data_IF_498879841785
#
_entry.id   IF_498879841785
#
_cell.length_a   1.000
_cell.length_b   1.000
_cell.length_c   1.000
_cell.angle_alpha   90.00
_cell.angle_beta   90.00
_cell.angle_gamma   90.00
#
_symmetry.space_group_name_H-M   'P 1'
#
loop_
_entity.id
_entity.type
_entity.pdbx_description
1 polymer ?
#
# COMPACT_ATOMS: atom_id res chain seq x y z
N UNK A 1 15.18 15.29 -5.30
CA UNK A 1 14.58 14.04 -4.39
C UNK A 1 14.26 13.61 -3.39
N UNK A 2 13.34 14.24 -2.25
CA UNK A 2 13.76 14.17 -0.65
C UNK A 2 13.73 12.79 -0.11
N UNK A 3 14.96 12.62 1.02
CA UNK A 3 15.14 11.36 1.46
C UNK A 3 14.24 11.09 2.31
N UNK A 4 12.55 11.38 2.59
CA UNK A 4 11.51 11.14 2.61
C UNK A 4 11.10 10.06 2.35
N UNK A 5 11.05 10.18 0.34
CA UNK A 5 10.49 9.34 -0.32
C UNK A 5 11.07 7.96 -0.54
N UNK A 6 12.43 8.49 -0.76
CA UNK A 6 13.78 7.09 -0.73
C UNK A 6 13.66 6.06 0.52
N UNK A 7 12.94 6.74 1.80
CA UNK A 7 12.67 5.60 3.17
C UNK A 7 11.51 5.06 3.05
N UNK A 8 10.39 5.70 2.59
CA UNK A 8 9.27 4.87 2.62
C UNK A 8 9.01 4.12 1.33
N UNK A 9 10.03 4.21 0.10
CA UNK A 9 9.99 3.53 -0.90
C UNK A 9 10.73 2.46 -0.43
N UNK A 10 11.82 2.40 0.20
CA UNK A 10 12.44 0.88 0.94
C UNK A 10 12.14 0.02 1.62
N UNK A 11 11.18 0.49 3.03
CA UNK A 11 10.61 -0.12 3.72
C UNK A 11 9.51 -1.06 3.04
N UNK A 12 8.23 -0.02 2.05
CA UNK A 12 7.28 -0.24 2.15
C UNK A 12 6.98 -0.59 0.59
N UNK A 13 7.58 -1.45 0.07
CA UNK A 13 7.79 -1.42 -1.63
C UNK A 13 6.49 -1.95 -1.99
N UNK A 14 6.05 -3.35 -1.42
CA UNK A 14 4.73 -3.79 -1.80
C UNK A 14 3.48 -3.06 -2.00
N UNK A 15 3.38 -1.91 -1.18
CA UNK A 15 2.20 -1.20 -0.99
C UNK A 15 2.10 0.06 -1.90
N UNK A 16 3.41 0.36 -1.82
CA UNK A 16 3.87 1.23 -2.91
C UNK A 16 3.38 1.04 -4.63
N UNK A 17 4.07 -0.16 -5.10
CA UNK A 17 3.80 -1.23 -5.45
C UNK A 17 2.13 -0.92 -6.10
N UNK A 18 1.59 -1.87 -5.11
CA UNK A 18 0.45 -1.92 -5.02
C UNK A 18 -0.67 -0.64 -5.48
N UNK A 19 -0.14 0.43 -4.62
CA UNK A 19 -0.60 1.99 -5.18
C UNK A 19 -0.53 2.54 -6.50
N UNK A 20 0.50 2.23 -7.18
CA UNK A 20 0.90 2.59 -8.72
C UNK A 20 -0.01 1.90 -9.10
N UNK A 21 -0.24 0.38 -9.39
CA UNK A 21 -0.77 -0.30 -10.30
C UNK A 21 -2.29 -0.35 -9.95
N UNK A 22 -2.97 -0.28 -8.74
CA UNK A 22 -4.24 0.49 -9.00
C UNK A 22 -4.57 1.62 -9.11
N UNK A 23 -3.88 2.71 -9.11
CA UNK A 23 -4.26 4.37 -9.99
C UNK A 23 -3.82 3.73 -11.46
N UNK A 24 -2.82 3.42 -11.93
CA UNK A 24 -2.85 2.80 -13.59
C UNK A 24 -4.16 2.05 -14.08
N UNK A 25 -4.19 1.20 -13.34
CA UNK A 25 -5.69 0.38 -13.72
C UNK A 25 -7.44 1.16 -13.12
N UNK A 26 -6.83 2.08 -12.85
CA UNK A 26 -8.14 3.18 -13.05
C UNK A 26 -8.42 3.88 -13.78
N UNK A 27 -6.94 4.51 -14.09
CA UNK A 27 -6.98 5.62 -14.69
C UNK A 27 -7.41 4.67 -16.43
N UNK A 28 -6.41 3.31 -16.67
CA UNK A 28 -7.31 2.67 -17.79
C UNK A 28 -8.75 2.32 -17.98
N UNK A 29 -9.13 2.22 -17.09
CA UNK A 29 -11.03 1.80 -16.78
C UNK A 29 -11.65 3.21 -17.32
N UNK A 30 -11.03 4.12 -16.40
CA UNK A 30 -11.82 6.02 -17.29
C UNK A 30 -11.74 6.22 -18.50
N UNK A 31 -10.02 6.01 -18.86
CA UNK A 31 -10.24 6.05 -19.92
C UNK A 31 -10.91 5.13 -21.29
N UNK A 32 -10.77 4.42 -21.10
CA UNK A 32 -11.30 3.09 -21.96
C UNK A 32 -12.97 2.33 -22.04
N UNK A 33 -13.45 2.98 -21.40
CA UNK A 33 -14.82 2.38 -20.39
C UNK A 33 -15.75 3.96 -20.74
N UNK A 34 -16.58 4.08 -21.33
CA UNK A 34 -17.50 5.06 -21.38
C UNK A 34 -18.79 5.45 -20.58
N UNK A 35 -19.50 3.76 -20.65
CA UNK A 35 -20.34 3.63 -19.83
C UNK A 35 -19.92 3.83 -18.42
N UNK A 36 -20.36 4.41 -17.54
CA UNK A 36 -20.59 5.17 -16.20
C UNK A 36 -21.10 3.79 -14.96
N UNK A 37 -21.86 3.44 -15.02
CA UNK A 37 -22.31 2.08 -14.64
C UNK A 37 -20.83 1.05 -14.72
N UNK A 38 -20.29 0.57 -16.21
CA UNK A 38 -19.55 -0.28 -16.02
C UNK A 38 -18.36 0.03 -15.55
N UNK A 39 -17.64 1.34 -15.83
CA UNK A 39 -16.67 2.07 -15.25
C UNK A 39 -16.66 1.97 -13.27
N UNK A 40 -17.71 2.16 -12.70
CA UNK A 40 -17.82 2.07 -11.68
C UNK A 40 -18.20 0.45 -10.81
N UNK A 41 -18.38 -0.49 -11.97
CA UNK A 41 -18.57 -1.78 -11.48
C UNK A 41 -16.52 -2.11 -11.75
N UNK A 42 -16.25 -1.93 -12.67
CA UNK A 42 -14.79 -2.47 -13.01
C UNK A 42 -13.71 -1.83 -11.87
N UNK A 43 -14.09 -0.52 -11.32
CA UNK A 43 -12.73 0.42 -10.71
C UNK A 43 -13.29 -0.16 -9.02
N UNK A 44 -14.74 -0.37 -8.64
CA UNK A 44 -15.06 -0.98 -7.04
C UNK A 44 -14.24 -2.32 -6.56
N UNK A 45 -14.17 -3.13 -7.39
CA UNK A 45 -12.97 -3.96 -7.26
C UNK A 45 -11.80 -4.07 -6.92
N UNK A 46 -11.36 -3.51 -7.69
CA UNK A 46 -9.77 -2.37 -7.71
C UNK A 46 -9.62 -2.03 -6.30
N UNK A 47 -10.52 -0.74 -5.75
CA UNK A 47 -10.85 -0.07 -5.03
C UNK A 47 -10.95 -1.71 -3.16
N UNK A 48 -11.70 -1.90 -3.49
CA UNK A 48 -11.86 -2.88 -2.16
C UNK A 48 -10.38 -4.17 -2.37
N UNK A 49 -10.39 -4.82 -2.81
CA UNK A 49 -8.35 -5.17 -3.08
C UNK A 49 -7.54 -4.16 -2.58
N UNK A 50 -7.24 -3.17 -3.19
CA UNK A 50 -6.44 -2.29 -2.85
C UNK A 50 -6.42 -1.78 -1.10
N UNK A 51 -7.64 -1.82 -0.51
CA UNK A 51 -8.11 -1.58 1.11
C UNK A 51 -7.62 -2.65 1.71
N UNK A 52 -8.32 -4.09 1.03
CA UNK A 52 -8.04 -5.29 1.52
C UNK A 52 -6.41 -5.50 1.91
N UNK A 53 -5.82 -5.13 0.95
CA UNK A 53 -4.42 -5.65 0.98
C UNK A 53 -3.51 -4.56 1.89
N UNK A 54 -3.65 -3.30 1.56
CA UNK A 54 -3.30 -2.43 2.78
C UNK A 54 -3.38 -2.87 4.07
N UNK A 55 -5.04 -3.27 4.42
CA UNK A 55 -4.66 -3.90 5.84
C UNK A 55 -4.05 -5.01 6.29
N UNK A 56 -4.02 -5.75 4.95
CA UNK A 56 -3.10 -7.35 5.81
C UNK A 56 -1.71 -6.70 5.71
N UNK A 57 -0.87 -5.37 4.88
CA UNK A 57 0.41 -5.42 5.02
C UNK A 57 0.37 -4.86 6.06
N UNK A 58 -0.12 -3.70 6.25
CA UNK A 58 -0.12 -2.68 7.29
C UNK A 58 -0.09 -3.84 8.82
N UNK A 59 -1.24 -4.69 8.81
CA UNK A 59 -1.51 -5.72 10.23
C UNK A 59 0.70 -6.29 10.20
N UNK A 60 0.65 -6.72 9.25
CA UNK A 60 2.36 -7.14 9.44
C UNK A 60 3.05 -6.28 9.78
N UNK A 61 2.97 -4.98 8.80
CA UNK A 61 4.32 -3.95 9.35
C UNK A 61 4.08 -3.52 10.97
N UNK A 62 3.14 -3.12 11.25
CA UNK A 62 2.57 -2.73 12.82
C UNK A 62 3.21 -4.49 13.64
N UNK A 63 2.98 -5.83 13.36
CA UNK A 63 3.54 -6.57 14.21
C UNK A 63 4.97 -6.77 14.08
N UNK A 64 5.74 -6.08 12.75
CA UNK A 64 7.58 -6.52 12.54
C UNK A 64 7.95 -5.05 13.46
N UNK A 65 7.51 -3.97 13.22
CA UNK A 65 8.14 -2.71 14.07
C UNK A 65 7.83 -3.04 15.53
N UNK A 66 6.77 -3.58 16.41
CA UNK A 66 6.68 -3.54 17.48
C UNK A 66 7.96 -4.96 18.31
N UNK A 67 8.19 -5.70 17.43
CA UNK A 67 9.31 -6.57 17.47
C UNK A 67 10.72 -5.88 17.71
N UNK A 68 10.97 -4.80 16.37
CA UNK A 68 12.53 -4.11 16.49
C UNK A 68 12.10 -3.04 17.58
N UNK A 69 11.06 -2.61 17.93
CA UNK A 69 11.31 -1.82 19.51
C UNK A 69 11.81 -2.34 20.35
N UNK A 70 10.80 -3.76 20.38
CA UNK A 70 11.35 -4.52 21.91
C UNK A 70 12.70 -5.20 21.75
N UNK A 71 13.54 -5.32 20.89
CA UNK A 71 14.70 -5.68 20.71
C UNK A 71 16.04 -4.50 21.19
N UNK A 72 15.32 -3.18 20.24
CA UNK A 72 16.12 -1.95 20.74
C UNK A 72 16.23 -1.68 22.29
N UNK A 73 15.06 -1.84 23.15
CA UNK A 73 14.81 -1.34 24.46
C UNK A 73 15.38 -2.60 25.18
N UNK A 74 15.92 -3.90 25.17
CA UNK A 74 16.72 -4.83 26.04
C UNK A 74 18.27 -4.35 25.77
N UNK A 75 18.36 -3.85 24.35
CA UNK A 75 19.96 -3.86 23.86
C UNK A 75 20.97 -2.14 25.04
N UNK A 76 19.34 -1.57 25.14
CA UNK A 76 20.15 -0.15 25.75
C UNK A 76 20.19 -0.44 27.26
N UNK A 77 19.90 -1.56 28.00
CA UNK A 77 19.74 -1.57 29.41
C UNK A 77 21.08 -2.54 30.04
N UNK A 78 22.09 -2.61 29.14
CA UNK A 78 23.30 -3.47 29.84
C UNK A 78 24.47 -2.86 29.95
#
# INVERSE_FOLDING_TARGET
>A
MNKWFSKFYKNNKPIFWAAVISIVITVGVLLTVKDEVTRFTLIMPVFAGFILFSILVTSDEELEDEEKDKSKKKSTKR
#
